data_IF_982173270686
#
_entry.id   IF_982173270686
#
_cell.length_a   1.000
_cell.length_b   1.000
_cell.length_c   1.000
_cell.angle_alpha   90.00
_cell.angle_beta   90.00
_cell.angle_gamma   90.00
#
_symmetry.space_group_name_H-M   'P 1'
#
loop_
_entity.id
_entity.type
_entity.pdbx_description
1 polymer ?
#
# COMPACT_ATOMS: atom_id res chain seq x y z
N UNK A 1 -1.74 4.65 23.75
CA UNK A 1 -2.17 5.05 22.88
C UNK A 1 -3.69 4.94 22.89
N UNK A 2 -4.35 5.83 21.69
CA UNK A 2 -5.84 6.23 21.88
C UNK A 2 -6.31 5.36 20.40
N UNK A 3 -6.81 4.62 20.32
CA UNK A 3 -7.69 3.59 19.58
C UNK A 3 -8.69 4.79 18.84
N UNK A 4 -8.31 4.58 17.48
CA UNK A 4 -9.11 5.46 16.35
C UNK A 4 -9.92 4.27 15.39
N UNK A 5 -11.06 4.85 15.41
CA UNK A 5 -11.68 3.85 14.27
C UNK A 5 -12.00 5.03 13.10
N UNK A 6 -11.89 4.62 12.12
CA UNK A 6 -11.99 4.81 10.63
C UNK A 6 -12.75 3.76 10.04
N UNK A 7 -14.19 4.55 9.09
CA UNK A 7 -15.11 3.27 8.40
C UNK A 7 -14.71 4.01 6.93
N UNK A 8 -14.93 2.54 6.11
CA UNK A 8 -14.70 2.67 4.89
C UNK A 8 -16.03 2.25 4.34
N UNK A 9 -17.04 2.65 3.43
CA UNK A 9 -18.46 2.64 3.10
C UNK A 9 -18.57 2.23 1.86
N UNK A 10 -18.04 1.38 1.41
CA UNK A 10 -17.98 1.03 -0.11
C UNK A 10 -18.91 0.04 -0.80
N UNK A 11 -19.18 -0.14 -2.46
CA UNK A 11 -20.60 -0.68 -3.07
C UNK A 11 -20.43 -2.04 -2.56
N UNK A 12 -18.71 -2.42 -2.27
CA UNK A 12 -18.25 -3.84 -2.31
C UNK A 12 -18.32 -4.42 -0.71
N UNK A 13 -18.76 -3.69 0.12
CA UNK A 13 -18.78 -3.61 1.56
C UNK A 13 -18.61 -2.62 2.23
N UNK A 14 -18.54 -3.27 3.69
CA UNK A 14 -18.34 -2.08 4.92
C UNK A 14 -16.85 -2.53 5.54
N UNK A 15 -16.30 -1.62 6.01
CA UNK A 15 -15.04 -2.13 6.45
C UNK A 15 -14.66 -1.01 7.91
N UNK A 16 -14.19 -1.49 8.92
CA UNK A 16 -13.72 -0.87 10.24
C UNK A 16 -12.47 -1.03 10.10
N UNK A 17 -11.98 -0.01 10.04
CA UNK A 17 -10.12 0.06 10.63
C UNK A 17 -9.85 0.66 11.83
N UNK A 18 -9.37 0.13 12.91
CA UNK A 18 -8.88 0.16 13.97
C UNK A 18 -7.46 0.37 14.11
N UNK A 19 -7.06 1.65 14.41
CA UNK A 19 -5.59 1.96 14.17
C UNK A 19 -5.24 2.60 15.97
N UNK A 20 -4.12 1.38 16.13
CA UNK A 20 -4.02 1.67 17.55
C UNK A 20 -4.22 0.59 18.65
N UNK A 21 -5.20 -0.97 17.89
CA UNK A 21 -5.78 -1.52 18.22
C UNK A 21 -4.55 -2.94 18.86
N UNK A 22 -4.77 -3.76 19.53
CA UNK A 22 -3.63 -4.60 19.68
C UNK A 22 -3.77 -6.08 19.02
N UNK A 23 -2.63 -6.81 18.10
CA UNK A 23 -2.96 -8.04 17.73
C UNK A 23 -3.69 -9.02 19.10
N UNK A 24 -3.09 -8.78 20.27
CA UNK A 24 -3.91 -9.54 21.62
C UNK A 24 -5.13 -9.74 22.07
N UNK A 25 -5.85 -8.65 21.12
CA UNK A 25 -7.03 -7.91 21.49
C UNK A 25 -8.10 -8.72 20.47
N UNK A 26 -7.85 -9.69 19.51
CA UNK A 26 -7.98 -10.37 18.33
C UNK A 26 -9.23 -11.01 18.58
N UNK A 27 -9.01 -11.99 19.55
CA UNK A 27 -10.65 -12.80 20.20
C UNK A 27 -11.78 -11.84 20.10
N UNK A 28 -12.20 -10.74 20.60
CA UNK A 28 -13.13 -9.81 20.60
C UNK A 28 -13.77 -9.42 19.42
N UNK A 29 -13.15 -9.65 18.54
CA UNK A 29 -13.42 -9.26 16.84
C UNK A 29 -14.16 -10.32 16.04
N UNK A 30 -13.77 -11.66 16.43
CA UNK A 30 -14.53 -12.81 15.59
C UNK A 30 -15.75 -13.72 16.32
N UNK A 31 -15.54 -13.15 17.09
CA UNK A 31 -17.47 -13.70 17.35
C UNK A 31 -17.43 -15.27 17.62
N UNK A 32 -17.36 -16.31 17.80
CA UNK A 32 -17.18 -17.76 18.43
C UNK A 32 -16.83 -17.65 16.81
N UNK A 33 -17.03 -17.80 15.60
CA UNK A 33 -16.63 -18.31 14.27
C UNK A 33 -15.69 -19.27 14.21
N UNK A 34 -15.67 -20.18 13.34
CA UNK A 34 -14.39 -21.02 12.80
C UNK A 34 -13.29 -19.80 12.26
N UNK A 35 -12.19 -19.96 12.40
CA UNK A 35 -11.64 -18.71 11.99
C UNK A 35 -10.40 -19.52 11.28
N UNK A 36 -9.48 -19.45 10.26
CA UNK A 36 -8.56 -19.89 9.57
C UNK A 36 -7.52 -18.39 9.25
N UNK A 37 -6.13 -18.66 10.25
CA UNK A 37 -5.61 -17.69 9.80
C UNK A 37 -4.79 -17.77 8.38
N UNK A 38 -4.45 -17.04 7.80
CA UNK A 38 -3.52 -16.93 6.23
C UNK A 38 -2.44 -16.27 6.73
N UNK A 39 -1.16 -16.22 6.94
CA UNK A 39 -0.01 -15.81 7.41
C UNK A 39 1.31 -16.38 6.57
N UNK A 40 2.46 -15.75 6.55
CA UNK A 40 4.02 -16.03 6.03
C UNK A 40 4.75 -16.59 7.77
N UNK A 41 6.01 -17.52 7.04
CA UNK A 41 6.68 -17.83 8.10
C UNK A 41 7.01 -17.14 8.67
N UNK A 42 7.67 -15.81 8.29
CA UNK A 42 8.75 -14.51 9.01
C UNK A 42 7.69 -14.17 10.37
N UNK A 43 6.17 -13.71 9.99
CA UNK A 43 5.17 -13.59 10.64
C UNK A 43 4.97 -14.25 11.86
N UNK A 44 4.45 -15.77 11.62
CA UNK A 44 4.49 -16.71 12.54
C UNK A 44 5.32 -16.81 13.24
N UNK A 45 6.52 -16.69 12.49
CA UNK A 45 7.88 -17.02 13.26
C UNK A 45 7.87 -15.75 14.69
N UNK A 46 7.54 -14.88 14.35
CA UNK A 46 7.11 -13.37 15.55
C UNK A 46 5.96 -13.96 16.50
N UNK A 47 4.85 -13.99 15.77
CA UNK A 47 3.61 -13.41 16.37
C UNK A 47 2.34 -14.69 16.62
N UNK A 48 2.54 -16.08 16.32
CA UNK A 48 1.97 -16.98 16.83
C UNK A 48 1.52 -17.43 17.52
N UNK A 49 2.18 -16.94 18.45
CA UNK A 49 2.08 -17.81 20.42
C UNK A 49 0.72 -16.73 20.84
N UNK A 50 0.60 -15.33 19.97
CA UNK A 50 -0.57 -13.98 20.00
C UNK A 50 -1.30 -14.38 19.07
N UNK A 51 -1.46 -15.63 18.47
CA UNK A 51 -2.71 -16.03 17.86
C UNK A 51 -3.83 -16.21 18.23
N UNK A 52 -5.15 -16.08 17.82
CA UNK A 52 -6.00 -16.54 18.81
C UNK A 52 -6.24 -17.79 18.06
N UNK A 53 -7.20 -18.64 18.81
CA UNK A 53 -7.14 -20.23 18.89
C UNK A 53 -8.06 -20.51 17.12
N UNK A 54 -6.89 -21.05 16.42
CA UNK A 54 -7.38 -20.77 14.84
C UNK A 54 -6.53 -22.09 13.97
N UNK A 55 -7.12 -22.62 12.88
CA UNK A 55 -5.92 -22.89 12.06
C UNK A 55 -5.27 -22.56 11.18
N UNK A 56 -3.73 -22.53 11.12
CA UNK A 56 -2.74 -21.50 10.49
C UNK A 56 -2.39 -22.11 9.39
N UNK A 57 -2.69 -21.31 8.38
CA UNK A 57 -2.12 -21.79 7.14
C UNK A 57 -1.02 -20.70 6.56
N UNK A 58 0.33 -21.21 6.57
CA UNK A 58 1.45 -20.53 6.15
C UNK A 58 1.37 -20.71 4.49
N UNK A 59 2.26 -20.02 4.31
CA UNK A 59 2.26 -19.43 2.83
C UNK A 59 3.83 -18.98 2.67
N UNK A 60 4.12 -18.88 1.54
CA UNK A 60 5.63 -18.70 1.17
C UNK A 60 5.81 -17.28 1.41
N UNK A 61 7.00 -16.53 1.36
CA UNK A 61 7.79 -15.62 1.81
C UNK A 61 7.69 -14.26 0.43
N UNK A 62 7.85 -13.25 0.55
CA UNK A 62 8.18 -12.51 -0.81
C UNK A 62 7.05 -12.27 -1.74
N UNK A 63 7.33 -11.89 -3.07
CA UNK A 63 6.33 -10.84 -3.98
C UNK A 63 6.27 -12.49 -4.79
N UNK A 64 7.24 -13.77 -4.94
CA UNK A 64 6.73 -15.00 -5.56
C UNK A 64 6.24 -16.08 -4.85
N UNK A 65 5.54 -15.34 -3.64
CA UNK A 65 4.46 -16.22 -3.21
C UNK A 65 3.19 -15.64 -3.11
N UNK A 66 2.94 -14.76 -4.12
CA UNK A 66 1.81 -14.31 -4.40
C UNK A 66 1.18 -14.27 -5.88
N UNK A 67 0.76 -16.00 -5.99
CA UNK A 67 0.38 -16.54 -6.81
C UNK A 67 -0.77 -17.26 -6.80
N UNK A 68 -1.54 -18.16 -8.04
CA UNK A 68 -2.79 -19.21 -7.88
C UNK A 68 -2.38 -20.18 -7.15
N UNK A 69 -1.19 -20.54 -7.73
CA UNK A 69 -0.66 -21.94 -7.07
C UNK A 69 -0.88 -21.78 -5.34
N UNK A 70 -0.17 -20.99 -4.84
CA UNK A 70 -0.58 -20.43 -3.09
C UNK A 70 -1.99 -20.30 -3.12
N UNK A 71 -2.89 -19.53 -3.77
CA UNK A 71 -4.83 -19.95 -3.52
C UNK A 71 -4.99 -21.16 -3.78
N UNK A 72 -4.88 -21.84 -4.92
CA UNK A 72 -5.11 -23.29 -4.85
C UNK A 72 -4.88 -24.14 -3.19
N UNK A 73 -3.53 -23.94 -2.85
CA UNK A 73 -2.95 -24.75 -1.78
C UNK A 73 -3.75 -24.20 -0.38
N UNK A 74 -4.35 -22.91 -0.48
CA UNK A 74 -4.82 -22.60 0.49
C UNK A 74 -6.51 -22.97 0.89
N UNK A 75 -6.82 -23.24 -0.55
CA UNK A 75 -8.31 -23.58 -0.81
C UNK A 75 -8.12 -25.24 -0.57
N UNK A 76 -7.11 -26.05 -0.73
CA UNK A 76 -6.86 -27.36 -0.65
C UNK A 76 -7.11 -27.28 1.09
N UNK A 77 -6.14 -26.81 2.11
CA UNK A 77 -5.96 -26.97 3.45
C UNK A 77 -7.99 -26.73 4.16
N UNK A 78 -8.41 -25.99 3.46
CA UNK A 78 -9.38 -24.95 3.49
C UNK A 78 -10.69 -26.13 3.22
N UNK A 79 -10.78 -26.79 2.16
CA UNK A 79 -11.25 -28.13 1.83
C UNK A 79 -10.96 -29.23 3.30
N UNK A 80 -10.20 -29.67 3.34
CA UNK A 80 -9.68 -30.41 4.54
C UNK A 80 -9.94 -30.23 5.83
N UNK A 81 -9.91 -28.65 6.24
CA UNK A 81 -10.45 -28.60 7.33
C UNK A 81 -12.43 -28.41 7.16
N UNK A 82 -12.68 -29.02 6.14
CA UNK A 82 -14.52 -29.15 6.31
C UNK A 82 -14.84 -27.46 7.02
N UNK A 83 -14.29 -26.31 5.59
CA UNK A 83 -14.61 -24.96 6.21
C UNK A 83 -15.70 -24.78 5.51
N UNK A 84 -16.83 -24.36 5.92
CA UNK A 84 -18.08 -24.32 5.45
C UNK A 84 -18.25 -22.36 5.03
N UNK A 85 -19.60 -21.96 4.65
CA UNK A 85 -19.64 -20.41 4.12
C UNK A 85 -19.41 -19.11 5.84
N UNK A 86 -19.89 -20.26 6.93
CA UNK A 86 -19.43 -19.14 8.00
C UNK A 86 -17.80 -19.17 8.47
N UNK A 87 -17.07 -19.89 7.54
CA UNK A 87 -15.62 -19.75 7.77
C UNK A 87 -14.95 -18.19 8.04
N UNK A 88 -14.47 -17.73 8.81
CA UNK A 88 -13.75 -16.17 8.82
C UNK A 88 -12.51 -16.54 8.57
N UNK A 89 -11.85 -15.96 7.30
CA UNK A 89 -10.57 -15.75 6.89
C UNK A 89 -10.16 -14.53 7.56
N UNK A 90 -8.68 -15.00 8.45
CA UNK A 90 -7.51 -13.96 9.14
C UNK A 90 -6.72 -13.69 8.35
N UNK A 91 -6.00 -12.35 7.51
CA UNK A 91 -4.56 -12.45 7.19
C UNK A 91 -3.86 -11.25 8.13
N UNK A 92 -2.88 -12.33 8.94
CA UNK A 92 -1.99 -11.94 9.29
C UNK A 92 -0.49 -11.46 9.06
N UNK A 93 -0.51 -10.47 7.85
CA UNK A 93 0.61 -10.20 7.49
C UNK A 93 0.85 -8.84 6.77
N UNK A 94 2.40 -8.87 5.84
CA UNK A 94 2.77 -7.82 4.95
C UNK A 94 0.95 -7.84 4.05
N UNK A 95 1.37 -6.83 3.19
CA UNK A 95 0.38 -7.02 1.79
C UNK A 95 0.26 -8.11 0.97
N UNK A 96 1.26 -8.63 0.95
CA UNK A 96 1.40 -9.92 0.00
C UNK A 96 0.11 -11.01 0.80
N UNK A 97 0.21 -11.09 2.04
CA UNK A 97 -0.92 -12.34 2.57
C UNK A 97 -1.85 -11.42 2.88
N UNK A 98 -2.44 -9.62 3.01
CA UNK A 98 -3.51 -8.78 3.02
C UNK A 98 -4.48 -9.70 1.44
N UNK A 99 -3.39 -9.22 0.40
CA UNK A 99 -4.10 -9.61 -0.93
C UNK A 99 -4.50 -10.65 -1.45
N UNK A 100 -3.60 -12.18 -0.98
CA UNK A 100 -4.40 -13.65 -1.22
C UNK A 100 -5.14 -13.72 -0.11
N UNK A 101 -5.45 -13.34 1.02
CA UNK A 101 -6.47 -13.46 1.76
C UNK A 101 -7.64 -13.19 1.08
N UNK A 102 -7.84 -11.80 0.82
CA UNK A 102 -9.23 -11.50 0.64
C UNK A 102 -9.35 -11.89 -1.05
N UNK A 103 -8.65 -12.00 -1.53
CA UNK A 103 -8.77 -12.71 -3.25
C UNK A 103 -9.26 -14.08 -2.62
N UNK A 104 -8.58 -14.98 -1.75
CA UNK A 104 -9.23 -16.08 -1.28
C UNK A 104 -10.61 -16.43 -0.76
N UNK A 105 -10.65 -15.31 -0.03
CA UNK A 105 -12.02 -15.21 0.88
C UNK A 105 -13.06 -14.80 -0.42
N UNK A 106 -12.72 -13.90 -1.09
CA UNK A 106 -13.75 -13.24 -2.01
C UNK A 106 -13.83 -14.45 -3.64
N UNK A 107 -13.34 -15.32 -3.08
CA UNK A 107 -13.53 -16.74 -4.42
C UNK A 107 -13.99 -18.23 -4.03
N UNK A 108 -13.57 -18.29 -2.64
CA UNK A 108 -13.85 -19.94 -1.81
C UNK A 108 -15.29 -19.63 -1.85
N UNK A 109 -15.83 -20.73 -1.99
CA UNK A 109 -17.25 -20.89 -1.92
C UNK A 109 -18.80 -19.72 -2.43
N UNK A 110 -17.91 -18.80 -3.00
CA UNK A 110 -18.10 -17.71 -3.92
C UNK A 110 -18.58 -16.31 -2.77
N UNK A 111 -17.21 -16.36 -2.00
CA UNK A 111 -17.14 -15.38 -0.89
C UNK A 111 -17.12 -15.54 0.49
N UNK A 112 -16.69 -15.33 1.42
CA UNK A 112 -16.87 -15.93 2.71
C UNK A 112 -16.12 -14.29 3.63
N UNK A 113 -16.09 -14.26 4.60
CA UNK A 113 -16.02 -13.29 5.30
C UNK A 113 -14.66 -13.15 5.90
N UNK A 114 -13.98 -12.04 5.81
CA UNK A 114 -12.64 -11.65 6.23
C UNK A 114 -12.09 -10.93 6.83
N UNK A 115 -10.95 -10.47 7.28
CA UNK A 115 -9.98 -9.63 7.82
C UNK A 115 -8.84 -9.18 7.82
N UNK A 116 -7.88 -8.14 8.70
CA UNK A 116 -6.45 -8.37 8.10
C UNK A 116 -5.82 -7.75 9.78
N UNK A 117 -5.09 -8.17 9.92
CA UNK A 117 -3.82 -7.86 10.71
C UNK A 117 -2.99 -7.16 10.02
N UNK A 118 -2.53 -6.12 9.20
CA UNK A 118 -1.48 -5.78 8.16
C UNK A 118 0.00 -5.61 9.05
N UNK A 119 0.82 -6.19 9.04
CA UNK A 119 2.49 -6.47 9.98
C UNK A 119 3.62 -5.84 9.46
N UNK A 120 3.32 -5.42 8.28
CA UNK A 120 4.44 -4.03 7.69
C UNK A 120 3.34 -2.27 7.47
N UNK A 121 4.39 -1.68 7.71
CA UNK A 121 3.78 -0.14 7.59
C UNK A 121 3.24 -0.14 6.40
N UNK A 122 3.62 -0.17 5.54
CA UNK A 122 3.29 -0.18 3.72
C UNK A 122 1.75 -1.25 3.63
N UNK A 123 1.32 -2.25 4.53
CA UNK A 123 -0.12 -2.71 4.53
C UNK A 123 -0.67 -1.87 5.87
N UNK A 124 -0.15 -1.41 6.86
CA UNK A 124 -0.81 -0.56 7.61
C UNK A 124 -1.83 0.58 6.94
N UNK A 125 -0.92 1.62 6.10
CA UNK A 125 -1.02 2.76 5.75
C UNK A 125 -1.73 2.28 4.16
N UNK A 126 -1.58 1.17 3.82
CA UNK A 126 -1.95 1.25 1.97
C UNK A 126 -2.88 -0.11 1.88
N UNK A 127 -1.52 -0.58 1.63
CA UNK A 127 -2.28 -2.37 1.19
C UNK A 127 -3.56 -3.11 1.91
N UNK A 128 -3.71 -2.57 2.69
CA UNK A 128 -5.03 -3.51 3.67
C UNK A 128 -6.11 -2.47 3.47
N UNK A 129 -6.22 -1.68 2.69
CA UNK A 129 -7.20 -0.05 3.24
C UNK A 129 -7.42 -0.12 1.50
N UNK A 130 -9.23 -0.27 1.46
CA UNK A 130 -9.98 0.27 -0.20
C UNK A 130 -10.01 -1.08 -0.83
N UNK A 131 -9.75 -2.40 -0.68
CA UNK A 131 -10.48 -3.85 -1.00
C UNK A 131 -10.00 -4.11 -2.25
N UNK A 132 -9.04 -3.98 -2.53
CA UNK A 132 -8.23 -4.57 -3.52
C UNK A 132 -7.69 -5.39 -3.32
N UNK A 133 -7.98 -6.33 -3.73
CA UNK A 133 -7.17 -8.43 -3.33
C UNK A 133 -6.77 -8.54 -5.07
N UNK A 134 -5.78 -9.69 -4.72
CA UNK A 134 -5.44 -9.96 -6.36
C UNK A 134 -4.03 -10.80 -5.87
N UNK A 135 -3.50 -11.57 -7.46
CA UNK A 135 -2.03 -12.12 -7.09
C UNK A 135 -1.93 -11.91 -9.14
N UNK A 136 -0.62 -12.66 -8.81
CA UNK A 136 0.25 -12.08 -9.93
C UNK A 136 0.19 -12.52 -10.75
N UNK A 137 0.12 -12.69 -12.10
CA UNK A 137 -0.60 -13.79 -13.10
C UNK A 137 0.67 -13.36 -14.35
N UNK A 138 1.46 -14.26 -15.04
CA UNK A 138 2.12 -14.74 -16.34
C UNK A 138 3.43 -13.46 -16.11
N UNK A 139 3.46 -12.92 -15.08
CA UNK A 139 4.55 -11.97 -14.66
C UNK A 139 4.15 -10.76 -14.65
N UNK A 140 2.80 -10.64 -14.61
CA UNK A 140 2.09 -9.16 -14.38
C UNK A 140 2.10 -9.30 -13.05
N UNK A 141 2.09 -8.19 -12.32
CA UNK A 141 1.77 -7.60 -10.67
C UNK A 141 0.16 -7.72 -10.91
N UNK A 142 -0.64 -8.09 -9.79
CA UNK A 142 -2.38 -8.19 -9.71
C UNK A 142 -2.99 -7.92 -10.57
N UNK A 143 -2.52 -9.10 -11.35
CA UNK A 143 -3.47 -9.22 -13.18
C UNK A 143 -4.63 -9.34 -12.51
N UNK A 144 -4.86 -11.02 -11.52
CA UNK A 144 -6.49 -11.25 -11.43
C UNK A 144 -6.72 -10.69 -10.33
N UNK A 145 -7.38 -10.60 -9.78
CA UNK A 145 -8.15 -9.66 -8.11
C UNK A 145 -9.51 -9.28 -8.52
N UNK A 146 -10.15 -9.00 -7.27
CA UNK A 146 -11.19 -8.50 -7.06
C UNK A 146 -11.28 -7.35 -5.97
N UNK A 147 -12.09 -6.33 -6.32
CA UNK A 147 -12.19 -5.31 -5.09
C UNK A 147 -13.49 -6.04 -4.40
N UNK A 148 -13.12 -6.17 -2.43
CA UNK A 148 -13.97 -6.85 -1.71
C UNK A 148 -13.30 -6.13 -0.36
N UNK A 149 -14.27 -5.31 0.64
CA UNK A 149 -14.10 -4.48 1.63
C UNK A 149 -13.62 -5.67 2.71
N UNK A 150 -12.54 -5.54 3.88
CA UNK A 150 -12.77 -6.48 4.83
C UNK A 150 -13.77 -5.81 5.97
N UNK A 151 -14.07 -6.93 6.77
CA UNK A 151 -14.98 -6.30 7.78
C UNK A 151 -14.63 -5.49 8.45
N UNK A 152 -13.00 -6.00 8.88
CA UNK A 152 -12.08 -5.24 9.99
C UNK A 152 -10.43 -5.22 9.63
N UNK A 153 -9.75 -4.72 9.98
CA UNK A 153 -8.63 -3.83 9.84
C UNK A 153 -7.88 -3.40 10.99
N UNK A 154 -7.00 -4.27 11.70
CA UNK A 154 -6.32 -3.88 12.63
C UNK A 154 -4.70 -3.31 12.30
N UNK A 155 -4.78 -2.26 12.55
CA UNK A 155 -4.05 -1.62 12.90
C UNK A 155 -2.96 -1.83 13.74
N UNK A 156 -1.44 -2.44 14.13
CA UNK A 156 -1.33 -2.44 15.48
C UNK A 156 0.33 -2.37 15.09
N UNK A 157 1.08 -0.71 15.73
CA UNK A 157 2.05 -0.23 15.43
C UNK A 157 2.82 -1.01 16.38
N UNK A 158 2.39 -1.41 17.53
CA UNK A 158 3.22 -2.89 17.81
C UNK A 158 4.49 -3.83 17.35
N UNK A 159 3.71 -4.43 16.06
CA UNK A 159 4.15 -5.69 15.28
C UNK A 159 5.20 -4.80 14.46
N UNK A 160 5.43 -3.42 14.24
CA UNK A 160 6.04 -2.69 13.03
C UNK A 160 7.62 -2.61 13.88
N UNK A 161 7.77 -3.40 15.25
CA UNK A 161 9.09 -3.68 15.87
C UNK A 161 10.29 -4.81 15.26
N UNK A 162 9.66 -5.67 14.37
CA UNK A 162 9.84 -6.61 14.01
C UNK A 162 10.26 -6.40 12.68
N UNK A 163 9.49 -5.77 12.15
CA UNK A 163 10.09 -5.34 10.89
C UNK A 163 11.38 -4.72 9.80
N UNK A 164 11.92 -5.72 8.99
CA UNK A 164 13.39 -5.10 8.71
C UNK A 164 13.39 -3.50 8.59
N UNK A 165 14.75 -2.49 8.64
CA UNK A 165 14.07 -1.50 8.43
C UNK A 165 13.94 -0.74 6.85
N UNK A 166 14.71 -1.72 6.26
CA UNK A 166 14.07 -1.63 4.59
C UNK A 166 12.48 -1.38 4.46
N UNK A 167 11.75 -2.58 4.95
CA UNK A 167 10.35 -2.58 4.82
C UNK A 167 9.70 -1.75 5.41
N UNK A 168 10.30 -1.05 7.27
CA UNK A 168 9.66 0.03 7.43
C UNK A 168 10.07 1.34 6.40
N UNK A 169 11.15 1.57 5.94
CA UNK A 169 11.88 2.61 5.13
C UNK A 169 10.53 3.03 3.85
N UNK A 170 10.29 1.64 3.24
CA UNK A 170 9.48 1.28 2.31
C UNK A 170 7.96 1.85 2.21
N UNK A 171 7.77 1.46 3.81
CA UNK A 171 6.09 2.09 4.15
C UNK A 171 6.08 3.72 4.46
N UNK A 172 7.25 4.12 4.51
CA UNK A 172 7.30 5.73 4.64
C UNK A 172 7.04 6.35 3.72
N UNK A 173 7.51 6.10 2.02
CA UNK A 173 6.87 6.64 0.99
C UNK A 173 5.70 6.63 0.81
N UNK A 174 4.65 5.55 1.16
CA UNK A 174 3.23 5.25 0.90
C UNK A 174 2.77 6.84 1.67
N UNK A 175 3.22 7.19 2.90
CA UNK A 175 2.76 7.79 4.12
C UNK A 175 2.99 9.37 3.43
N UNK A 176 4.48 9.74 3.14
CA UNK A 176 4.91 11.25 2.12
C UNK A 176 3.82 11.17 1.23
N UNK A 177 3.17 10.08 0.32
CA UNK A 177 2.49 10.15 -0.34
C UNK A 177 1.19 10.86 -0.51
N UNK A 178 0.53 9.83 0.76
CA UNK A 178 -1.13 10.72 1.23
C UNK A 178 -0.72 11.64 1.41
N UNK A 179 0.41 12.81 2.20
CA UNK A 179 0.62 13.79 2.64
C UNK A 179 0.75 14.91 1.52
N UNK A 180 1.75 14.06 0.32
CA UNK A 180 1.98 15.28 -0.67
C UNK A 180 0.71 15.89 -1.35
N UNK A 181 -0.46 14.74 -1.49
CA UNK A 181 -1.58 14.80 -2.36
C UNK A 181 -2.84 15.15 -1.89
N UNK A 182 -2.95 15.25 -0.52
CA UNK A 182 -4.10 15.58 0.19
C UNK A 182 -3.93 16.40 1.40
N UNK A 183 -2.83 16.50 2.20
CA UNK A 183 -2.82 17.38 3.18
C UNK A 183 -1.61 17.92 3.68
N UNK A 184 -1.30 19.23 3.49
CA UNK A 184 -0.13 19.75 3.55
C UNK A 184 0.50 20.36 5.14
N UNK A 185 -0.58 20.44 6.31
CA UNK A 185 -0.23 20.05 7.26
C UNK A 185 -0.10 18.78 8.48
N UNK A 186 -0.35 18.00 7.80
CA UNK A 186 0.27 16.28 7.73
C UNK A 186 1.76 16.34 6.99
N UNK A 187 1.78 16.69 6.13
CA UNK A 187 3.49 17.06 5.29
C UNK A 187 4.29 17.74 6.22
N UNK A 188 4.09 18.63 6.43
CA UNK A 188 4.68 19.50 7.35
C UNK A 188 5.33 19.25 9.20
N UNK A 189 3.79 18.04 9.42
CA UNK A 189 3.76 17.24 10.48
C UNK A 189 4.81 16.10 10.19
N UNK A 190 4.94 14.91 9.56
CA UNK A 190 6.14 14.72 8.78
C UNK A 190 7.60 14.96 8.68
N UNK A 191 7.04 16.42 8.52
CA UNK A 191 8.79 17.23 8.28
C UNK A 191 9.18 17.43 9.69
N UNK A 192 8.38 17.70 10.96
CA UNK A 192 8.95 17.86 12.05
C UNK A 192 9.37 17.00 12.57
N UNK A 193 8.48 15.75 12.14
CA UNK A 193 8.50 14.53 13.50
C UNK A 193 9.66 13.31 12.73
N UNK A 194 10.48 13.40 11.64
CA UNK A 194 10.71 12.37 10.68
C UNK A 194 11.75 11.59 11.38
N UNK A 195 12.58 12.26 12.35
CA UNK A 195 13.52 11.61 13.27
C UNK A 195 12.66 10.41 14.30
N UNK A 196 11.85 10.72 14.98
CA UNK A 196 10.99 10.09 15.56
C UNK A 196 9.99 8.91 15.13
N UNK A 197 9.45 9.55 13.65
CA UNK A 197 8.87 7.84 12.79
C UNK A 197 9.97 6.77 12.65
N UNK A 198 11.34 7.21 12.37
CA UNK A 198 12.60 6.34 11.97
C UNK A 198 12.81 5.57 12.83
N UNK A 199 12.91 6.09 14.18
CA UNK A 199 12.72 5.48 15.75
C UNK A 199 11.69 4.98 16.29
N UNK A 200 10.48 4.35 15.60
CA UNK A 200 9.13 4.02 16.23
C UNK A 200 8.88 4.32 17.53
N UNK A 201 8.57 6.05 17.40
CA UNK A 201 8.17 6.38 18.60
C UNK A 201 6.97 6.08 18.42
N UNK A 202 6.12 5.61 19.93
CA UNK A 202 4.89 4.77 19.97
C UNK A 202 3.81 6.03 19.20
N UNK A 203 3.79 7.48 19.88
CA UNK A 203 2.84 8.38 19.58
C UNK A 203 2.83 9.09 18.07
N UNK A 204 3.95 9.44 17.56
CA UNK A 204 4.12 9.51 16.05
C UNK A 204 3.68 8.52 15.20
N UNK A 205 4.10 7.14 15.45
CA UNK A 205 3.39 6.20 14.66
C UNK A 205 2.00 5.75 14.49
N UNK A 206 1.71 6.16 15.84
CA UNK A 206 -0.11 6.15 15.71
C UNK A 206 -0.64 7.04 14.99
N UNK A 207 -0.04 8.27 15.00
CA UNK A 207 -0.66 9.56 14.49
C UNK A 207 -0.50 9.52 12.84
N UNK A 208 1.32 9.41 12.73
CA UNK A 208 1.21 9.32 10.90
C UNK A 208 -0.06 7.88 10.33
N UNK A 209 0.36 6.78 10.71
CA UNK A 209 -0.63 5.99 10.38
C UNK A 209 -1.95 6.53 10.30
N UNK A 210 -2.55 6.74 11.49
CA UNK A 210 -3.93 7.73 11.46
C UNK A 210 -4.04 8.39 10.36
N UNK A 211 -3.66 9.37 10.59
CA UNK A 211 -3.79 10.28 9.11
C UNK A 211 -3.83 9.51 7.82
N UNK A 212 -2.49 8.90 7.69
CA UNK A 212 -2.27 8.45 6.75
C UNK A 212 -3.95 7.71 5.60
N UNK A 213 -4.36 6.72 6.73
CA UNK A 213 -5.81 6.02 6.46
C UNK A 213 -6.59 6.75 6.15
N UNK A 214 -6.78 7.61 7.23
CA UNK A 214 -8.20 8.54 7.23
C UNK A 214 -8.12 9.07 5.71
N UNK A 215 -6.82 9.69 5.20
CA UNK A 215 -6.70 10.36 3.68
C UNK A 215 -7.05 9.07 2.82
N UNK A 216 -7.03 7.98 3.03
CA UNK A 216 -6.80 6.81 1.97
C UNK A 216 -8.47 6.72 2.03
N UNK A 217 -8.70 6.42 3.51
CA UNK A 217 -10.45 6.14 3.29
C UNK A 217 -11.62 6.91 2.70
N UNK A 218 -10.81 8.11 3.18
CA UNK A 218 -11.60 9.67 2.06
C UNK A 218 -11.51 9.10 1.23
N UNK A 219 -10.77 9.05 0.33
CA UNK A 219 -10.23 8.83 -0.95
C UNK A 219 -11.30 7.97 -1.68
N UNK A 220 -11.25 6.27 -0.92
CA UNK A 220 -11.78 5.07 -1.25
C UNK A 220 -12.88 5.60 -0.99
N UNK A 221 -13.85 5.88 -0.13
CA UNK A 221 -15.30 6.48 0.24
C UNK A 221 -15.49 7.10 -1.11
N UNK A 222 -15.22 8.09 -1.64
CA UNK A 222 -15.52 8.67 -3.18
C UNK A 222 -15.32 7.91 -4.22
N UNK A 223 -14.09 7.00 -4.34
CA UNK A 223 -14.05 6.01 -5.89
C UNK A 223 -13.18 5.21 -5.44
N UNK A 224 -14.48 4.08 -5.13
CA UNK A 224 -14.12 2.68 -4.52
C UNK A 224 -13.26 2.10 -5.50
N UNK A 225 -13.47 2.33 -7.15
CA UNK A 225 -12.78 1.22 -8.31
C UNK A 225 -12.07 1.92 -9.01
N UNK A 226 -11.62 3.29 -8.18
CA UNK A 226 -10.56 3.95 -9.04
C UNK A 226 -10.58 4.54 -10.53
N UNK A 227 -11.86 4.87 -10.42
CA UNK A 227 -12.52 5.44 -12.07
C UNK A 227 -12.07 7.09 -12.61
N UNK A 228 -11.91 7.91 -10.89
CA UNK A 228 -11.79 9.16 -10.44
C UNK A 228 -10.51 9.24 -9.92
N UNK A 229 -11.20 9.94 -8.43
CA UNK A 229 -10.48 11.00 -7.07
C UNK A 229 -9.32 9.53 -6.90
N UNK A 230 -9.65 8.21 -6.97
CA UNK A 230 -8.35 7.63 -6.13
C UNK A 230 -7.08 7.37 -7.32
N UNK A 231 -7.46 7.88 -8.46
CA UNK A 231 -6.10 7.60 -9.21
C UNK A 231 -4.95 8.88 -8.45
N UNK A 232 -5.09 9.62 -7.81
CA UNK A 232 -4.33 10.90 -7.11
C UNK A 232 -3.90 9.78 -6.44
N UNK A 233 -3.93 8.59 -5.97
CA UNK A 233 -3.34 7.47 -4.92
C UNK A 233 -2.03 7.06 -5.67
N UNK A 234 -2.15 7.49 -7.08
CA UNK A 234 -1.02 7.17 -7.92
C UNK A 234 0.49 7.85 -8.03
N UNK A 235 0.14 9.06 -7.06
CA UNK A 235 0.93 10.09 -7.74
C UNK A 235 2.41 9.34 -6.98
N UNK A 236 3.77 9.28 -7.80
CA UNK A 236 4.84 8.57 -7.76
C UNK A 236 4.56 7.41 -8.43
N UNK A 237 3.70 6.52 -8.89
CA UNK A 237 3.86 5.15 -9.15
C UNK A 237 3.86 5.33 -11.03
N UNK A 238 3.21 6.17 -11.44
CA UNK A 238 3.59 6.43 -13.24
C UNK A 238 5.08 6.10 -13.83
N UNK A 239 5.96 6.50 -12.94
CA UNK A 239 7.38 6.17 -13.03
C UNK A 239 7.93 5.10 -12.22
N UNK A 240 7.35 5.03 -10.65
CA UNK A 240 7.93 4.79 -9.91
C UNK A 240 7.94 2.75 -10.59
N UNK A 241 6.93 2.70 -10.90
CA UNK A 241 6.53 1.22 -11.53
C UNK A 241 7.60 0.82 -12.43
N UNK A 242 8.16 2.01 -13.78
CA UNK A 242 9.03 1.53 -14.06
C UNK A 242 10.54 1.35 -14.11
N UNK A 243 10.93 1.87 -13.07
CA UNK A 243 11.89 1.75 -11.89
C UNK A 243 12.16 0.35 -11.10
N UNK A 244 11.43 0.15 -10.13
CA UNK A 244 11.14 -0.99 -9.59
C UNK A 244 11.39 -2.37 -10.49
N UNK A 245 10.33 -1.76 -11.94
CA UNK A 245 10.32 -3.08 -13.01
C UNK A 245 11.96 -3.20 -13.41
N UNK A 246 12.69 -2.35 -13.87
CA UNK A 246 14.00 -1.92 -14.45
C UNK A 246 15.04 -2.22 -13.66
N UNK A 247 14.84 -1.30 -12.42
CA UNK A 247 15.73 -1.62 -11.14
C UNK A 247 16.01 -2.57 -10.15
N UNK A 248 14.80 -3.18 -10.03
CA UNK A 248 14.82 -4.32 -9.09
C UNK A 248 14.70 -4.08 -7.44
N UNK A 249 14.19 -2.27 -7.36
CA UNK A 249 14.64 -2.34 -6.23
C UNK A 249 13.47 -1.97 -5.18
N UNK A 250 13.06 -2.32 -4.00
CA UNK A 250 11.65 -1.87 -3.21
C UNK A 250 10.94 -1.07 -3.51
N UNK A 251 9.37 -1.54 -3.85
CA UNK A 251 8.37 -0.53 -4.09
C UNK A 251 8.86 1.10 -3.51
N UNK A 252 8.45 1.02 -2.15
CA UNK A 252 8.32 2.47 -1.94
C UNK A 252 9.77 3.24 -2.04
N UNK A 253 11.03 2.94 -2.43
CA UNK A 253 11.94 3.42 -2.82
C UNK A 253 11.99 3.84 -4.52
N UNK A 254 11.03 2.70 -5.42
CA UNK A 254 10.69 3.29 -6.77
C UNK A 254 10.19 4.81 -6.65
N UNK A 255 8.67 4.55 -5.76
CA UNK A 255 7.64 5.21 -5.73
C UNK A 255 8.50 6.84 -4.78
N UNK A 256 9.53 6.77 -4.18
CA UNK A 256 9.87 8.08 -3.72
C UNK A 256 10.82 8.54 -5.05
N UNK A 257 11.97 7.97 -5.75
CA UNK A 257 11.91 8.34 -6.97
C UNK A 257 11.05 8.97 -7.80
N UNK A 258 10.09 8.08 -8.34
CA UNK A 258 8.86 8.58 -8.84
C UNK A 258 7.58 9.78 -8.64
N UNK A 259 8.31 10.09 -7.38
CA UNK A 259 7.55 11.24 -6.69
C UNK A 259 8.34 12.77 -6.99
N UNK A 260 9.36 12.64 -6.98
CA UNK A 260 10.66 13.48 -7.52
C UNK A 260 10.36 13.79 -8.64
N UNK A 261 10.01 12.74 -9.33
CA UNK A 261 9.76 12.80 -11.10
C UNK A 261 8.67 13.96 -11.15
N UNK A 262 7.44 13.10 -10.59
CA UNK A 262 5.99 13.60 -10.55
C UNK A 262 6.26 15.21 -10.14
N UNK A 263 7.04 15.48 -9.14
CA UNK A 263 7.38 16.90 -8.70
C UNK A 263 8.05 17.69 -9.77
N UNK A 264 9.16 17.62 -10.22
CA UNK A 264 9.55 17.71 -11.46
C UNK A 264 8.28 18.17 -12.43
N UNK A 265 7.87 17.38 -12.96
CA UNK A 265 7.11 17.64 -13.83
C UNK A 265 5.80 18.41 -14.03
N UNK A 266 5.43 18.33 -12.11
CA UNK A 266 4.36 19.68 -11.94
C UNK A 266 5.16 21.32 -12.22
N UNK A 267 6.45 20.95 -11.89
CA UNK A 267 7.16 22.40 -11.95
C UNK A 267 7.50 22.96 -13.71
N UNK A 268 7.23 22.09 -13.93
CA UNK A 268 7.83 22.28 -15.69
C UNK A 268 6.74 22.90 -15.70
N UNK A 269 5.21 22.32 -15.68
CA UNK A 269 3.82 22.94 -15.51
C UNK A 269 3.88 24.28 -14.88
N UNK A 270 4.15 24.37 -14.36
CA UNK A 270 4.10 25.61 -13.46
C UNK A 270 3.06 25.75 -12.88
N UNK A 271 2.79 24.32 -11.98
CA UNK A 271 2.21 23.96 -10.91
C UNK A 271 2.54 23.91 -9.69
N UNK A 272 3.63 23.83 -9.35
CA UNK A 272 4.80 23.75 -8.29
C UNK A 272 5.98 24.73 -8.58
N UNK A 273 5.83 25.13 -7.08
CA UNK A 273 7.33 26.43 -7.01
C UNK A 273 8.87 25.05 -6.88
N UNK A 274 9.96 25.80 -7.29
CA UNK A 274 10.78 24.81 -6.63
C UNK A 274 11.25 24.95 -5.09
N UNK A 275 10.67 25.54 -4.16
CA UNK A 275 10.87 25.44 -2.58
C UNK A 275 9.85 24.44 -2.64
N UNK A 276 8.73 23.57 -2.89
CA UNK A 276 7.87 22.92 -2.84
C UNK A 276 8.31 21.39 -3.37
N UNK A 277 9.70 21.44 -3.93
CA UNK A 277 10.14 20.28 -4.75
C UNK A 277 11.42 19.99 -3.94
N UNK A 278 12.41 21.06 -3.30
CA UNK A 278 13.22 21.02 -2.07
C UNK A 278 12.32 20.16 -1.13
N UNK A 279 11.81 20.73 -0.54
CA UNK A 279 10.56 20.13 0.93
C UNK A 279 10.58 18.78 0.19
N UNK A 280 9.80 18.65 -0.85
CA UNK A 280 10.20 17.10 -0.96
C UNK A 280 11.19 16.01 -0.84
N UNK A 281 11.98 16.52 -1.68
CA UNK A 281 12.97 16.20 -2.41
C UNK A 281 13.90 15.90 0.17
N UNK A 282 13.90 17.11 0.57
CA UNK A 282 14.16 16.85 1.83
C UNK A 282 13.68 15.84 3.23
N UNK A 283 11.85 16.05 2.87
CA UNK A 283 11.66 14.87 4.10
C UNK A 283 11.56 13.70 3.12
N UNK A 284 11.58 13.40 1.81
CA UNK A 284 12.39 11.82 1.52
C UNK A 284 13.92 11.20 1.65
N UNK A 285 14.48 12.20 1.86
CA UNK A 285 16.06 11.86 2.36
C UNK A 285 15.71 12.07 4.01
N UNK A 286 15.30 13.04 4.64
CA UNK A 286 15.10 12.74 6.18
C UNK A 286 14.37 11.22 6.66
N UNK A 287 13.89 10.70 5.88
CA UNK A 287 13.50 9.23 5.60
C UNK A 287 13.87 8.34 5.18
N UNK A 288 15.09 8.15 4.51
CA UNK A 288 16.12 7.87 4.25
C UNK A 288 15.44 6.69 2.90
N UNK A 289 14.72 7.88 2.13
CA UNK A 289 14.40 7.18 0.84
C UNK A 289 14.75 8.00 -0.08
N UNK A 290 15.30 7.35 -1.41
CA UNK A 290 16.29 7.71 -2.52
C UNK A 290 15.06 8.77 -3.43
N UNK A 291 16.39 9.94 -3.85
CA UNK A 291 15.53 11.37 -4.55
C UNK A 291 16.00 10.80 -5.75
N UNK A 292 17.24 10.20 -5.75
CA UNK A 292 18.14 10.37 -7.40
C UNK A 292 17.91 9.12 -8.12
N UNK A 293 17.94 8.85 -9.57
CA UNK A 293 17.82 8.35 -10.86
C UNK A 293 19.58 7.31 -11.21
N UNK A 294 19.63 6.14 -10.15
CA UNK A 294 21.05 5.46 -10.23
C UNK A 294 21.10 4.76 -11.57
N UNK A 295 19.77 4.92 -12.46
CA UNK A 295 19.57 3.62 -13.59
C UNK A 295 19.29 4.14 -14.78
N UNK A 296 19.33 3.44 -16.03
CA UNK A 296 19.67 4.07 -17.23
C UNK A 296 17.78 4.11 -17.82
N UNK A 297 17.91 5.56 -18.01
CA UNK A 297 16.66 5.72 -18.27
C UNK A 297 15.75 5.59 -19.35
N UNK A 298 16.97 5.20 -20.55
CA UNK A 298 16.48 4.77 -22.26
C UNK A 298 15.83 3.41 -21.48
N UNK A 299 16.10 2.73 -20.61
CA UNK A 299 15.06 1.49 -20.11
C UNK A 299 14.21 1.87 -19.96
N UNK A 300 14.00 2.81 -18.84
CA UNK A 300 12.84 3.13 -17.79
C UNK A 300 12.04 3.64 -19.23
N UNK A 301 12.22 4.79 -19.97
CA UNK A 301 11.47 5.37 -20.69
C UNK A 301 10.73 4.21 -21.55
N UNK A 302 11.53 3.14 -21.77
CA UNK A 302 11.21 1.88 -23.01
C UNK A 302 9.97 0.87 -22.10
N UNK A 303 9.82 1.09 -20.87
CA UNK A 303 9.48 0.48 -19.68
C UNK A 303 8.32 1.04 -19.84
N UNK A 304 8.15 2.24 -19.71
CA UNK A 304 6.93 3.58 -19.77
C UNK A 304 6.08 3.12 -20.45
N UNK A 305 6.75 3.33 -21.80
CA UNK A 305 5.85 3.29 -23.64
C UNK A 305 5.48 1.99 -23.25
N UNK A 306 5.57 0.97 -22.81
CA UNK A 306 4.83 -0.25 -22.87
C UNK A 306 4.19 -0.63 -21.60
N UNK A 307 3.52 0.49 -20.80
CA UNK A 307 2.74 0.77 -19.90
C UNK A 307 1.23 0.39 -20.38
N UNK A 308 0.15 -0.49 -19.43
CA UNK A 308 -1.34 -0.39 -19.80
C UNK A 308 -1.88 1.23 -19.53
N UNK A 309 -1.62 2.03 -18.79
CA UNK A 309 -1.44 3.21 -18.56
C UNK A 309 -1.97 4.11 -19.47
N UNK A 310 -1.45 3.66 -21.23
CA UNK A 310 -0.89 4.68 -22.37
C UNK A 310 -2.44 4.61 -23.19
N UNK A 311 -2.82 6.12 -23.58
CA UNK A 311 -4.25 6.45 -24.36
C UNK A 311 -3.78 6.90 -25.14
N UNK A 312 -3.19 6.19 -26.16
CA UNK A 312 -3.03 7.33 -27.35
C UNK A 312 -1.28 7.51 -27.07
N UNK A 313 -1.08 9.04 -28.01
CA UNK A 313 0.43 9.19 -27.62
C UNK A 313 0.55 10.04 -25.84
N UNK A 314 -0.15 10.09 -25.18
CA UNK A 314 -0.09 10.43 -23.80
C UNK A 314 -0.29 9.11 -22.59
N UNK A 315 0.53 9.55 -21.91
CA UNK A 315 0.38 8.79 -20.01
C UNK A 315 -0.31 9.94 -18.97
N UNK A 316 -1.47 8.90 -18.37
CA UNK A 316 -1.73 9.91 -17.34
C UNK A 316 -1.13 10.09 -16.07
N UNK A 317 -0.48 10.78 -15.82
CA UNK A 317 0.39 11.62 -14.38
C UNK A 317 -0.46 11.91 -13.35
N UNK A 318 0.04 11.65 -12.04
CA UNK A 318 -0.65 12.48 -10.90
C UNK A 318 0.55 13.32 -10.57
N UNK A 319 0.31 14.97 -10.83
CA UNK A 319 0.59 15.78 -10.30
C UNK A 319 0.48 16.88 -9.38
N UNK A 320 1.14 17.29 -8.64
CA UNK A 320 1.10 18.18 -7.70
C UNK A 320 0.86 19.97 -8.09
N UNK A 321 -0.45 20.22 -7.75
CA UNK A 321 -0.98 21.38 -8.21
C UNK A 321 0.03 22.66 -6.67
N UNK A 322 0.24 22.22 -5.55
CA UNK A 322 0.89 22.03 -4.48
C UNK A 322 1.10 20.91 -3.53
N UNK A 323 1.95 21.11 -2.56
CA UNK A 323 1.41 20.39 -1.60
C UNK A 323 0.10 20.28 -0.87
N UNK A 324 -0.16 19.16 -0.76
CA UNK A 324 -1.75 18.84 0.00
C UNK A 324 -2.95 18.86 -1.02
N UNK A 325 -2.47 18.86 -2.52
CA UNK A 325 -3.36 19.41 -3.27
C UNK A 325 -2.76 18.34 -4.90
N UNK A 326 -3.67 17.25 -5.09
CA UNK A 326 -3.06 17.10 -6.64
C UNK A 326 -3.76 16.84 -7.31
N UNK A 327 -3.19 16.90 -8.99
CA UNK A 327 -4.58 16.48 -10.00
C UNK A 327 -3.81 15.67 -11.37
N UNK A 328 -4.68 15.26 -11.69
CA UNK A 328 -4.63 14.37 -12.71
C UNK A 328 -4.51 14.75 -14.20
N UNK A 329 -2.94 14.72 -14.77
CA UNK A 329 -2.94 14.83 -16.19
C UNK A 329 -2.22 13.96 -16.88
N UNK A 330 -3.00 14.32 -18.28
CA UNK A 330 -2.39 13.59 -19.55
C UNK A 330 -1.27 14.29 -20.06
N UNK A 331 0.15 13.92 -19.62
CA UNK A 331 1.28 14.16 -20.67
C UNK A 331 1.81 13.32 -21.71
N UNK A 332 1.92 14.30 -22.68
CA UNK A 332 2.90 13.62 -24.24
C UNK A 332 4.49 12.88 -23.49
N UNK A 333 4.85 11.50 -24.05
CA UNK A 333 5.40 11.04 -24.04
C UNK A 333 7.33 11.84 -24.43
N UNK A 334 6.92 12.46 -25.56
CA UNK A 334 7.93 13.53 -25.55
C UNK A 334 8.38 15.01 -24.71
N UNK A 335 7.18 15.11 -24.22
CA UNK A 335 7.19 16.58 -22.70
C UNK A 335 8.15 15.50 -21.62
N UNK A 336 7.59 14.25 -21.17
CA UNK A 336 7.84 13.89 -19.95
C UNK A 336 9.50 13.30 -20.65
N UNK A 337 10.12 12.87 -21.78
CA UNK A 337 11.61 12.48 -21.82
C UNK A 337 12.24 13.76 -21.74
N UNK A 338 12.13 15.11 -22.25
CA UNK A 338 12.49 15.93 -21.95
C UNK A 338 12.76 16.74 -20.55
N UNK A 339 12.02 15.74 -19.40
CA UNK A 339 11.92 16.75 -17.85
C UNK A 339 12.76 15.34 -17.51
N UNK A 340 12.94 14.09 -17.47
CA UNK A 340 13.73 13.04 -17.51
C UNK A 340 14.83 13.45 -17.73
N UNK A 341 15.15 13.75 -19.15
CA UNK A 341 16.77 13.77 -19.36
C UNK A 341 17.61 15.32 -18.31
N UNK A 342 16.53 16.41 -18.24
CA UNK A 342 17.09 17.66 -17.04
C UNK A 342 17.40 17.23 -15.27
N UNK A 343 16.59 15.83 -15.35
CA UNK A 343 17.24 15.40 -13.90
C UNK A 343 18.64 14.63 -14.00
N UNK A 344 19.56 15.06 -13.17
CA UNK A 344 21.13 14.76 -13.11
C UNK A 344 20.92 12.96 -12.24
#
# INVERSE_FOLDING_TARGET
LVLKKIEIQGKTGHSQIFVGESLKNLDSYLDQRQVAIITDDNVAGFYEKDFPKAHVIRIGTGEGAKTLETVEGIYQQLIELEADRSIFLLGIGGGIVCDITGFVASTYLRGVDFGYVPTTLLAQVDASVGGKTGVNFMGYKNMVGVFNQPEFVICDPGVLKTLPQRDLISGFAEIVKHAAIADESYFTYLEENAGNALVLDPAVLQQIICDSVVIKADIVNRDETERGERRKLNFGHTFGHAVEKTAGIPHGEAVSIGMVVASLLSLNKGLLKVKDIDRIRHLLTLLNLPVNIESDKVKMLDALSRDKKREGDGIYFVLLSKIGKAVVEKIALAEFERVLQSIP
#
